data_IF_394304549583
#
_entry.id   IF_394304549583
#
_cell.length_a   1.000
_cell.length_b   1.000
_cell.length_c   1.000
_cell.angle_alpha   90.00
_cell.angle_beta   90.00
_cell.angle_gamma   90.00
#
_symmetry.space_group_name_H-M   'P 1'
#
loop_
_entity.id
_entity.type
_entity.pdbx_description
1 polymer ?
#
# COMPACT_ATOMS: atom_id res chain seq x y z
N UNK A 1 4.08 36.08 61.81
CA UNK A 1 5.01 35.04 61.77
C UNK A 1 4.19 34.17 60.94
N UNK A 2 5.06 34.24 59.18
CA UNK A 2 3.77 34.24 58.46
C UNK A 2 4.34 32.76 58.52
N UNK A 3 3.94 31.33 58.44
CA UNK A 3 4.29 30.15 58.17
C UNK A 3 4.22 29.81 56.22
N UNK A 4 5.38 29.95 55.66
CA UNK A 4 5.21 29.76 54.27
C UNK A 4 5.42 27.74 54.30
N UNK A 5 4.04 27.71 54.18
CA UNK A 5 4.15 26.01 53.80
C UNK A 5 4.29 25.68 52.60
N UNK A 6 5.60 25.27 52.30
CA UNK A 6 6.26 24.75 51.26
C UNK A 6 5.09 24.10 50.18
N UNK A 7 4.66 24.78 49.19
CA UNK A 7 4.01 23.74 47.99
C UNK A 7 5.26 22.36 47.67
N UNK A 8 4.47 21.18 48.11
CA UNK A 8 4.88 19.70 47.82
C UNK A 8 5.01 19.73 46.01
N UNK A 9 5.71 19.77 45.39
CA UNK A 9 5.66 19.57 43.56
C UNK A 9 5.47 18.04 43.73
N UNK A 10 5.53 17.19 44.91
CA UNK A 10 4.94 15.57 44.38
C UNK A 10 3.55 15.80 45.50
N UNK A 11 2.75 16.17 44.69
CA UNK A 11 1.15 15.26 45.49
C UNK A 11 1.06 14.41 44.54
N UNK A 12 0.36 12.98 45.38
CA UNK A 12 0.29 11.83 44.69
C UNK A 12 -1.02 11.93 43.50
N UNK A 13 -1.60 13.07 43.34
CA UNK A 13 -2.29 13.49 42.35
C UNK A 13 -1.52 14.02 41.36
N UNK A 14 -0.70 14.43 41.09
CA UNK A 14 0.48 14.77 40.44
C UNK A 14 1.25 13.88 39.86
N UNK A 15 1.64 13.05 40.93
CA UNK A 15 2.29 11.50 40.52
C UNK A 15 1.55 10.55 39.30
N UNK A 16 -0.05 10.14 39.78
CA UNK A 16 -1.17 9.73 39.22
C UNK A 16 -1.31 10.66 37.72
N UNK A 17 -1.61 11.99 37.82
CA UNK A 17 -1.78 12.36 36.31
C UNK A 17 -0.60 12.16 35.04
N UNK A 18 1.34 12.38 35.80
CA UNK A 18 2.07 12.19 35.25
C UNK A 18 1.91 10.34 34.26
N UNK A 19 1.64 9.67 35.33
CA UNK A 19 1.40 8.38 35.04
C UNK A 19 0.61 8.02 33.69
N UNK A 20 -0.71 8.45 34.17
CA UNK A 20 -2.07 8.26 32.97
C UNK A 20 -1.62 9.24 32.04
N UNK A 21 -1.14 10.23 32.14
CA UNK A 21 -0.90 11.01 31.03
C UNK A 21 0.62 10.41 30.09
N UNK A 22 1.66 9.78 30.96
CA UNK A 22 2.36 9.00 29.99
C UNK A 22 1.72 7.59 30.03
N UNK A 23 1.07 6.85 30.09
CA UNK A 23 0.40 5.70 29.89
C UNK A 23 -0.32 5.95 28.35
N UNK A 24 -1.32 6.78 28.66
CA UNK A 24 -1.96 7.21 27.22
C UNK A 24 -1.22 7.65 25.87
N UNK A 25 -0.20 8.43 26.15
CA UNK A 25 0.88 8.35 25.45
C UNK A 25 1.42 6.70 24.71
N UNK A 26 1.56 6.03 25.79
CA UNK A 26 2.37 4.97 25.34
C UNK A 26 1.47 4.07 24.55
N UNK A 27 -0.07 3.87 24.70
CA UNK A 27 -0.94 3.40 24.30
C UNK A 27 -1.77 3.79 23.05
N UNK A 28 -1.57 5.24 23.05
CA UNK A 28 -1.32 5.73 21.62
C UNK A 28 -0.63 5.53 20.65
N UNK A 29 0.56 5.39 21.10
CA UNK A 29 1.69 5.26 20.54
C UNK A 29 2.16 3.49 19.65
N UNK A 30 1.57 3.05 20.63
CA UNK A 30 1.45 1.50 20.69
C UNK A 30 -0.03 1.08 19.88
N UNK A 31 -1.07 1.82 19.48
CA UNK A 31 -2.11 1.55 18.94
C UNK A 31 -1.85 2.02 17.55
N UNK A 32 -1.07 3.08 16.88
CA UNK A 32 -0.58 3.67 15.89
C UNK A 32 0.11 2.52 15.49
N UNK A 33 1.25 2.38 16.27
CA UNK A 33 2.23 1.28 16.03
C UNK A 33 1.89 -0.03 15.17
N UNK A 34 0.63 -0.22 16.06
CA UNK A 34 0.14 -1.74 15.59
C UNK A 34 -0.73 -1.53 14.15
N UNK A 35 -1.20 -0.25 14.17
CA UNK A 35 -1.79 -0.22 13.00
C UNK A 35 -1.33 0.68 11.59
N UNK A 36 0.09 0.79 12.50
CA UNK A 36 0.93 0.92 11.06
C UNK A 36 1.52 -0.31 10.40
N UNK A 37 1.64 -1.36 11.15
CA UNK A 37 2.15 -2.76 10.73
C UNK A 37 1.50 -3.25 10.24
N UNK A 38 0.02 -2.95 10.12
CA UNK A 38 -1.33 -3.64 9.24
C UNK A 38 -0.78 -3.40 7.97
N UNK A 39 -0.64 -2.07 7.66
CA UNK A 39 0.12 -1.37 6.21
C UNK A 39 1.10 -2.04 5.53
N UNK A 40 0.57 -2.64 4.50
CA UNK A 40 1.64 -3.17 3.43
C UNK A 40 2.49 -2.49 2.79
N UNK A 41 3.75 -2.09 2.24
CA UNK A 41 3.91 -1.41 1.93
C UNK A 41 5.25 -2.26 0.39
N UNK A 42 5.07 -1.36 -0.32
CA UNK A 42 6.73 -1.63 -1.57
C UNK A 42 7.28 -0.78 -1.72
N UNK A 43 8.42 -0.70 -1.73
CA UNK A 43 9.27 0.29 -1.85
C UNK A 43 9.95 0.02 -3.19
N UNK A 44 10.05 0.63 -4.49
CA UNK A 44 10.40 0.38 -5.77
C UNK A 44 12.03 0.46 -5.97
N UNK A 45 12.67 0.71 -4.76
CA UNK A 45 13.89 0.70 -4.19
C UNK A 45 14.61 -0.74 -4.40
N UNK A 46 14.00 -1.36 -3.28
CA UNK A 46 14.29 -2.62 -2.71
C UNK A 46 13.66 -3.65 -3.69
N UNK A 47 12.55 -3.48 -4.66
CA UNK A 47 11.57 -4.30 -4.83
C UNK A 47 11.80 -4.03 -6.59
N UNK A 48 13.22 -4.36 -7.34
CA UNK A 48 13.23 -3.96 -8.83
C UNK A 48 11.88 -4.78 -9.44
N UNK A 49 11.28 -3.65 -9.88
CA UNK A 49 10.38 -4.33 -11.70
C UNK A 49 10.98 -3.43 -12.80
N UNK A 50 10.78 -3.85 -13.93
CA UNK A 50 11.09 -3.42 -15.07
C UNK A 50 10.22 -3.39 -15.92
N UNK A 51 10.30 -2.11 -16.81
CA UNK A 51 9.06 -1.78 -17.85
C UNK A 51 9.88 -2.15 -19.10
N UNK A 52 9.66 -3.08 -20.04
CA UNK A 52 10.55 -3.86 -21.15
C UNK A 52 11.54 -4.26 -20.77
N UNK A 53 12.63 -2.96 -20.77
CA UNK A 53 13.91 -3.63 -20.61
C UNK A 53 14.83 -3.26 -19.53
N UNK A 54 14.11 -1.63 -19.06
CA UNK A 54 14.40 -1.04 -18.18
C UNK A 54 13.95 -0.89 -16.99
N UNK A 55 14.67 -0.68 -15.61
CA UNK A 55 13.97 -0.85 -14.47
C UNK A 55 13.03 0.73 -14.25
N UNK A 56 11.91 -0.02 -13.98
CA UNK A 56 10.74 0.95 -14.10
C UNK A 56 10.84 1.48 -12.49
N UNK A 57 10.82 2.66 -12.81
CA UNK A 57 10.65 4.37 -11.50
C UNK A 57 9.17 4.61 -11.57
N UNK A 58 8.64 4.62 -9.93
CA UNK A 58 7.37 5.36 -10.04
C UNK A 58 7.06 7.00 -10.31
N UNK A 59 6.44 7.52 -11.30
CA UNK A 59 6.33 8.55 -11.26
C UNK A 59 5.08 9.28 -10.46
N UNK A 60 3.82 8.56 -10.47
CA UNK A 60 2.30 9.17 -10.23
C UNK A 60 2.20 8.87 -8.58
N UNK A 61 1.56 9.98 -7.93
CA UNK A 61 1.25 9.45 -6.45
C UNK A 61 0.14 8.34 -6.40
N UNK A 62 0.11 7.84 -7.19
CA UNK A 62 -1.58 6.90 -6.69
C UNK A 62 -1.20 6.18 -8.06
N UNK A 63 -1.35 4.60 -7.99
CA UNK A 63 -1.43 3.47 -8.88
C UNK A 63 -2.31 2.82 -8.56
N UNK A 64 -2.97 1.92 -9.81
CA UNK A 64 -3.85 0.75 -9.04
C UNK A 64 -3.08 -0.19 -9.40
N UNK A 65 -2.58 -1.27 -8.74
CA UNK A 65 -1.76 -2.36 -8.68
C UNK A 65 -2.91 -3.40 -9.31
N UNK A 66 -2.60 -4.12 -10.36
CA UNK A 66 -3.15 -5.42 -10.91
C UNK A 66 -1.88 -6.65 -11.17
N UNK A 67 -2.02 -7.73 -10.42
CA UNK A 67 -1.21 -9.01 -10.01
C UNK A 67 -1.66 -9.65 -11.01
N UNK A 68 -1.42 -9.98 -12.41
CA UNK A 68 -2.27 -11.23 -12.90
C UNK A 68 -0.93 -12.11 -13.86
N UNK A 69 -1.95 -13.10 -14.06
CA UNK A 69 -1.06 -14.15 -15.38
C UNK A 69 -1.61 -14.01 -16.46
N UNK A 70 -0.53 -13.66 -17.40
CA UNK A 70 -0.74 -13.90 -18.62
C UNK A 70 -0.69 -14.83 -19.62
N UNK A 71 -1.05 -15.99 -18.62
CA UNK A 71 -1.58 -17.59 -19.42
C UNK A 71 -3.10 -17.54 -19.35
N UNK A 72 -3.86 -16.85 -18.17
CA UNK A 72 -4.87 -16.65 -17.53
C UNK A 72 -5.57 -16.24 -19.04
N UNK A 73 -6.89 -16.23 -19.88
CA UNK A 73 -7.60 -15.67 -20.78
C UNK A 73 -8.27 -15.05 -20.12
N UNK A 74 -8.72 -13.69 -21.43
CA UNK A 74 -9.45 -12.49 -20.82
C UNK A 74 -9.25 -11.48 -20.10
N UNK A 75 -8.23 -12.01 -19.49
CA UNK A 75 -7.37 -10.53 -18.21
C UNK A 75 -7.43 -9.84 -19.08
N UNK A 76 -6.48 -9.56 -20.42
CA UNK A 76 -5.71 -8.70 -20.85
C UNK A 76 -7.01 -7.68 -21.59
N UNK A 77 -7.88 -8.64 -21.70
CA UNK A 77 -9.35 -7.69 -22.65
C UNK A 77 -10.02 -6.94 -21.73
N UNK A 78 -10.34 -7.52 -20.50
CA UNK A 78 -11.07 -6.83 -19.44
C UNK A 78 -9.99 -5.61 -18.90
N UNK A 79 -8.87 -5.90 -18.51
CA UNK A 79 -7.73 -4.35 -18.53
C UNK A 79 -8.01 -3.39 -19.83
N UNK A 80 -8.11 -3.58 -20.74
CA UNK A 80 -8.18 -2.91 -21.70
C UNK A 80 -9.29 -1.95 -21.68
N UNK A 81 -10.49 -2.68 -21.53
CA UNK A 81 -11.71 -1.70 -21.37
C UNK A 81 -11.90 -1.11 -20.30
N UNK A 82 -11.09 -1.14 -19.19
CA UNK A 82 -11.18 -0.55 -17.81
C UNK A 82 -10.83 0.92 -18.28
N UNK A 83 -11.40 1.93 -18.25
CA UNK A 83 -11.33 3.62 -18.44
C UNK A 83 -11.15 3.89 -17.32
N UNK A 84 -9.97 3.88 -16.35
CA UNK A 84 -9.37 4.58 -15.02
C UNK A 84 -9.02 6.27 -15.30
N UNK A 85 -8.98 6.77 -14.26
CA UNK A 85 -8.37 7.81 -14.88
C UNK A 85 -6.89 8.21 -14.22
N UNK A 86 -6.65 6.46 -13.44
CA UNK A 86 -5.76 6.32 -12.68
C UNK A 86 -4.36 5.56 -13.27
N UNK A 87 -3.18 5.90 -13.47
CA UNK A 87 -2.29 4.77 -14.02
C UNK A 87 -1.78 3.17 -13.46
N UNK A 88 -2.08 2.85 -14.45
CA UNK A 88 -2.45 1.07 -13.25
C UNK A 88 -1.18 0.66 -13.88
N UNK A 89 -0.62 -0.56 -12.69
CA UNK A 89 0.74 -1.35 -12.66
C UNK A 89 0.37 -2.38 -12.87
N UNK A 90 0.21 -3.34 -13.70
CA UNK A 90 -0.08 -4.60 -14.56
C UNK A 90 1.43 -5.45 -14.21
N UNK A 91 1.18 -6.23 -13.20
CA UNK A 91 2.48 -7.21 -12.57
C UNK A 91 2.16 -8.44 -13.45
N UNK A 92 3.03 -9.43 -14.49
CA UNK A 92 2.76 -10.31 -14.95
C UNK A 92 3.50 -11.50 -13.89
N UNK A 93 3.18 -12.39 -13.03
CA UNK A 93 3.35 -13.67 -12.94
C UNK A 93 4.09 -14.19 -13.74
N UNK A 94 4.01 -14.60 -15.15
CA UNK A 94 4.84 -15.46 -16.10
C UNK A 94 5.99 -14.59 -16.67
N UNK A 95 6.06 -13.25 -16.45
CA UNK A 95 7.32 -12.22 -17.46
C UNK A 95 6.87 -11.92 -18.67
N UNK A 96 5.73 -11.90 -18.79
CA UNK A 96 5.75 -12.15 -20.67
C UNK A 96 5.77 -10.55 -21.24
N UNK A 97 6.59 -9.94 -22.01
CA UNK A 97 6.71 -8.79 -22.73
C UNK A 97 5.29 -8.40 -23.41
N UNK A 98 4.66 -7.70 -22.88
CA UNK A 98 3.49 -7.01 -23.43
C UNK A 98 3.62 -5.31 -24.12
N UNK A 99 3.07 -5.27 -24.81
CA UNK A 99 2.91 -3.81 -25.39
C UNK A 99 2.18 -3.10 -24.60
N UNK A 100 2.84 -1.69 -24.58
CA UNK A 100 1.93 -0.33 -23.54
C UNK A 100 0.34 -0.23 -24.35
N UNK A 101 -0.08 0.29 -23.54
CA UNK A 101 -1.60 0.25 -23.47
C UNK A 101 -1.44 2.12 -23.10
N UNK A 102 -2.81 2.90 -23.24
CA UNK A 102 -2.24 4.06 -23.34
C UNK A 102 -2.04 4.55 -21.53
N UNK A 103 -3.05 3.97 -20.85
CA UNK A 103 -2.74 3.75 -19.03
C UNK A 103 -2.69 2.81 -18.34
N UNK A 104 -1.73 1.45 -18.92
CA UNK A 104 -1.45 0.53 -18.43
C UNK A 104 0.27 0.59 -18.63
N UNK A 105 0.78 0.48 -17.77
CA UNK A 105 2.44 0.06 -17.74
C UNK A 105 2.09 -1.46 -17.15
N UNK A 106 2.81 -2.46 -17.85
CA UNK A 106 3.07 -3.67 -17.72
C UNK A 106 4.85 -3.89 -17.29
N UNK A 107 5.00 -4.11 -16.07
CA UNK A 107 5.56 -4.53 -14.95
C UNK A 107 6.20 -6.24 -14.86
N UNK A 108 7.58 -6.50 -14.86
CA UNK A 108 8.13 -7.86 -15.24
C UNK A 108 8.72 -7.96 -13.78
N UNK A 109 9.43 -8.99 -13.25
CA UNK A 109 10.00 -9.12 -11.56
C UNK A 109 10.79 -10.22 -11.81
N UNK A 110 11.80 -10.07 -11.12
CA UNK A 110 12.22 -11.12 -11.14
C UNK A 110 11.69 -12.28 -9.83
N UNK A 111 11.79 -13.67 -9.77
CA UNK A 111 11.47 -14.71 -8.87
C UNK A 111 11.33 -14.11 -7.35
N UNK A 112 12.37 -13.64 -7.06
CA UNK A 112 12.84 -13.39 -5.25
C UNK A 112 11.45 -11.81 -5.12
N UNK A 113 11.66 -11.26 -6.26
CA UNK A 113 10.30 -9.73 -5.85
C UNK A 113 9.35 -10.45 -5.97
N UNK A 114 9.12 -11.29 -7.06
CA UNK A 114 7.45 -11.84 -7.15
C UNK A 114 6.96 -12.54 -5.87
N UNK A 115 7.51 -13.07 -5.38
CA UNK A 115 7.54 -14.20 -4.49
C UNK A 115 7.41 -13.28 -3.09
N UNK A 116 8.35 -12.35 -2.94
CA UNK A 116 8.30 -11.24 -2.01
C UNK A 116 6.62 -10.20 -1.64
N UNK A 117 6.28 -10.01 -2.77
CA UNK A 117 5.23 -9.40 -3.30
C UNK A 117 4.16 -10.41 -3.10
N UNK A 118 3.66 -11.27 -3.09
CA UNK A 118 2.73 -12.15 -3.02
C UNK A 118 2.45 -12.21 -1.81
N UNK A 119 3.11 -12.77 -1.20
CA UNK A 119 3.40 -13.21 0.48
C UNK A 119 3.52 -11.92 1.31
N UNK A 120 4.06 -10.50 0.98
CA UNK A 120 3.60 -9.72 1.92
C UNK A 120 2.00 -9.31 1.24
N UNK A 121 1.22 -8.91 -0.08
CA UNK A 121 0.47 -8.83 -0.27
C UNK A 121 -1.14 -9.71 0.20
N UNK A 122 -0.14 -10.83 0.82
CA UNK A 122 -0.62 -12.05 0.61
C UNK A 122 -2.06 -12.71 -0.71
N UNK A 123 -1.59 -12.45 -1.90
CA UNK A 123 -1.98 -12.71 -3.00
C UNK A 123 -2.19 -14.18 -3.38
N UNK A 124 -3.70 -14.86 -3.26
CA UNK A 124 -4.37 -16.05 -3.53
C UNK A 124 -4.95 -16.35 -4.62
N UNK A 125 -5.21 -15.06 -5.55
CA UNK A 125 -5.99 -15.29 -6.32
C UNK A 125 -5.60 -14.65 -7.24
N UNK A 126 -5.54 -15.14 -8.69
CA UNK A 126 -5.03 -13.76 -9.87
C UNK A 126 -6.25 -14.37 -10.72
N UNK A 127 -6.36 -12.79 -11.30
CA UNK A 127 -5.72 -11.48 -11.39
C UNK A 127 -6.34 -11.17 -9.89
N UNK A 128 -5.39 -10.38 -9.18
CA UNK A 128 -5.65 -9.67 -8.26
C UNK A 128 -5.63 -7.51 -8.40
N UNK A 129 -6.31 -7.00 -7.77
CA UNK A 129 -6.19 -5.42 -7.78
C UNK A 129 -6.38 -5.11 -6.58
N UNK A 130 -5.56 -4.11 -6.45
CA UNK A 130 -5.71 -3.06 -5.14
C UNK A 130 -5.02 -1.86 -5.58
N UNK A 131 -5.15 -0.60 -4.79
CA UNK A 131 -4.79 0.94 -4.53
C UNK A 131 -3.65 0.79 -3.92
N UNK A 132 -2.26 1.58 -4.80
CA UNK A 132 -0.95 2.02 -3.64
C UNK A 132 -0.81 3.43 -3.65
N UNK A 133 -0.69 4.27 -3.04
CA UNK A 133 -0.63 5.28 -2.84
C UNK A 133 0.94 6.02 -2.30
N UNK A 134 1.74 6.76 -2.86
CA UNK A 134 2.72 7.45 -2.35
C UNK A 134 2.92 7.85 -0.89
N UNK A 135 3.98 7.12 -0.46
CA UNK A 135 3.86 7.77 1.09
C UNK A 135 5.28 8.82 1.30
N UNK A 136 6.82 8.30 0.83
CA UNK A 136 8.00 8.92 0.21
C UNK A 136 8.21 8.60 -0.60
N UNK A 137 9.15 9.14 -1.45
CA UNK A 137 9.92 8.50 -2.32
C UNK A 137 9.41 7.76 -3.44
N UNK A 138 10.36 6.64 -3.35
CA UNK A 138 9.85 5.20 -3.98
C UNK A 138 8.66 4.03 -2.83
N UNK A 139 8.58 4.74 -2.24
CA UNK A 139 7.93 4.24 -0.80
C UNK A 139 6.08 3.85 -0.91
N UNK A 140 5.29 3.19 -1.54
CA UNK A 140 4.37 3.37 -1.58
C UNK A 140 3.69 2.76 -0.66
N UNK A 141 2.51 3.15 0.12
CA UNK A 141 1.77 2.10 0.67
C UNK A 141 0.70 1.47 0.32
N UNK A 142 -0.41 0.68 0.65
CA UNK A 142 -1.25 -0.46 0.24
C UNK A 142 -2.45 1.34 0.60
N UNK A 143 -3.58 1.25 -0.42
CA UNK A 143 -4.85 2.18 -0.14
C UNK A 143 -6.10 1.64 -0.09
N UNK A 144 -6.26 -0.19 -0.31
CA UNK A 144 -7.07 -0.37 -0.57
C UNK A 144 -6.95 -2.25 -0.13
N UNK A 145 -8.13 -2.71 0.13
CA UNK A 145 -8.20 -4.08 0.04
C UNK A 145 -8.07 -4.86 -1.33
N UNK A 146 -7.55 -5.89 -1.20
CA UNK A 146 -7.27 -6.82 -2.42
C UNK A 146 -8.49 -7.34 -2.95
N UNK A 147 -9.18 -6.95 -4.21
CA UNK A 147 -10.21 -7.47 -4.63
C UNK A 147 -9.87 -8.32 -5.64
N UNK A 148 -10.77 -9.39 -6.60
CA UNK A 148 -10.84 -9.85 -7.48
C UNK A 148 -11.02 -9.22 -8.91
N UNK A 149 -10.20 -9.25 -10.20
CA UNK A 149 -10.67 -8.64 -11.60
C UNK A 149 -12.51 -8.56 -11.71
N UNK A 150 -12.95 -9.71 -11.04
CA UNK A 150 -14.27 -9.72 -11.81
C UNK A 150 -15.02 -8.83 -10.90
N UNK A 151 -14.58 -7.93 -10.32
CA UNK A 151 -15.11 -6.32 -9.42
C UNK A 151 -14.87 -5.34 -9.87
N UNK A 152 -14.36 -5.55 -10.84
CA UNK A 152 -14.09 -4.00 -11.74
C UNK A 152 -15.26 -3.18 -12.14
N UNK A 153 -16.31 -3.54 -12.38
CA UNK A 153 -17.54 -2.93 -11.93
C UNK A 153 -17.88 -1.71 -10.61
N UNK A 154 -17.68 -2.63 -9.95
CA UNK A 154 -17.47 -2.09 -8.43
C UNK A 154 -16.40 -1.15 -7.86
N UNK A 155 -15.13 -1.31 -8.56
CA UNK A 155 -13.75 -0.56 -8.59
C UNK A 155 -14.09 1.02 -9.36
N UNK A 156 -14.95 0.89 -10.81
CA UNK A 156 -14.58 1.84 -11.03
C UNK A 156 -16.08 2.75 -10.32
N UNK A 157 -17.04 2.37 -9.94
CA UNK A 157 -17.99 3.29 -8.90
C UNK A 157 -17.20 3.73 -7.99
N UNK A 158 -16.44 3.04 -7.32
CA UNK A 158 -15.29 3.40 -6.30
C UNK A 158 -14.53 5.00 -6.60
N UNK A 159 -14.06 4.63 -8.06
CA UNK A 159 -12.86 5.57 -8.13
C UNK A 159 -13.27 7.26 -8.76
N UNK A 160 -14.51 7.04 -8.93
CA UNK A 160 -15.71 7.95 -9.72
C UNK A 160 -16.30 8.95 -7.82
N UNK A 161 -15.87 8.44 -6.39
CA UNK A 161 -16.44 8.76 -6.11
C UNK A 161 -15.05 9.05 -4.61
N UNK A 162 -13.95 9.20 -5.33
CA UNK A 162 -12.31 9.17 -4.64
C UNK A 162 -12.75 10.78 -5.20
#
# INVERSE_FOLDING_TARGET
>A
MAKRGGKSFLSLSTLLASFFGAAMIAAAFAYFNYKFSEYKFIDFKDWVFYEKNDIFTPQADKYIVIFYSSKEKGTMEKLANTNLNIPILAIDYYNEVQTKSENTIFLRSGTKTSLSFIQRFNIYESPSIFFIKKSKETLYKQDSMIRKLDNLEELSQQVNNL
#
